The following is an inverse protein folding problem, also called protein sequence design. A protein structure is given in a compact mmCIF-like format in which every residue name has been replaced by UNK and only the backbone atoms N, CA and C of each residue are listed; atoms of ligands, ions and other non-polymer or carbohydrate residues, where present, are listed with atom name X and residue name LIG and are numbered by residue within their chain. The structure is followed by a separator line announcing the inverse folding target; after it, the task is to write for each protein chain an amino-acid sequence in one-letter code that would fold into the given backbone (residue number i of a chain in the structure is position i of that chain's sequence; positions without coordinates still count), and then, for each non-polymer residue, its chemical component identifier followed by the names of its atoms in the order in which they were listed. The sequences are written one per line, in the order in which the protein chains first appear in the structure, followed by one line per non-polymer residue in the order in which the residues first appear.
data_IF_352490559879
#
_entry.id   IF_352490559879
#
_cell.length_a   1.000
_cell.length_b   1.000
_cell.length_c   1.000
_cell.angle_alpha   90.00
_cell.angle_beta   90.00
_cell.angle_gamma   90.00
#
_symmetry.space_group_name_H-M   'P 1'
#
loop_
_entity.id
_entity.type
_entity.pdbx_description
1 polymer ?
#
# COMPACT_ATOMS: atom_id res chain seq x y z
N UNK A 1 13.70 -1.87 -4.15
CA UNK A 1 13.07 -2.73 -5.31
C UNK A 1 13.39 -1.63 -6.65
N UNK A 2 13.86 -1.63 -8.10
CA UNK A 2 14.08 -0.76 -8.51
C UNK A 2 13.13 -0.45 -9.32
N UNK A 3 12.53 1.12 -8.81
CA UNK A 3 11.42 1.88 -9.29
C UNK A 3 11.62 2.78 -10.40
N UNK A 4 12.90 2.65 -11.22
CA UNK A 4 12.93 3.09 -12.60
C UNK A 4 12.87 2.08 -13.75
N UNK A 5 12.76 0.67 -13.40
CA UNK A 5 12.32 -0.55 -14.26
C UNK A 5 10.65 -0.28 -15.04
N UNK A 6 9.90 0.63 -14.41
CA UNK A 6 8.86 0.85 -15.16
C UNK A 6 9.38 1.88 -16.70
N UNK A 7 10.28 2.64 -16.57
CA UNK A 7 11.05 3.29 -17.40
C UNK A 7 11.67 2.38 -18.65
N UNK A 8 12.05 1.35 -18.31
CA UNK A 8 12.74 0.39 -19.08
C UNK A 8 12.01 -0.15 -20.65
N UNK A 9 12.73 -0.20 -21.99
CA UNK A 9 11.86 -0.81 -22.57
C UNK A 9 12.55 -2.53 -23.00
N UNK A 10 11.89 -3.33 -22.88
CA UNK A 10 10.67 -2.96 -23.81
C UNK A 10 9.03 -2.38 -22.33
N UNK A 11 8.19 -1.53 -22.86
CA UNK A 11 7.29 -1.25 -22.29
C UNK A 11 6.45 -2.13 -21.28
N UNK A 12 6.91 -2.76 -19.81
CA UNK A 12 6.05 -3.61 -18.90
C UNK A 12 4.84 -4.15 -19.26
N UNK A 13 4.02 -5.15 -19.39
CA UNK A 13 2.71 -5.53 -19.75
C UNK A 13 1.88 -5.22 -18.06
N UNK A 14 2.57 -5.08 -16.92
CA UNK A 14 1.89 -4.72 -16.02
C UNK A 14 1.27 -3.38 -15.79
N UNK A 15 2.09 -2.20 -16.82
CA UNK A 15 1.81 -1.19 -16.13
C UNK A 15 0.80 -0.14 -17.36
N UNK A 16 0.29 -1.40 -18.08
CA UNK A 16 -1.20 -1.20 -18.22
C UNK A 16 -1.73 0.22 -19.14
N UNK A 17 -0.55 1.07 -19.83
CA UNK A 17 -0.67 2.20 -20.57
C UNK A 17 -0.90 2.50 -21.65
N UNK A 18 -2.24 3.52 -22.15
CA UNK A 18 -3.08 3.34 -23.26
C UNK A 18 -2.49 4.77 -24.20
N UNK A 19 -2.33 5.07 -25.38
CA UNK A 19 -2.16 6.27 -26.01
C UNK A 19 -2.74 7.02 -25.55
N UNK A 20 -2.68 8.40 -25.22
CA UNK A 20 -3.45 9.86 -25.06
C UNK A 20 -4.38 9.53 -26.47
N UNK A 21 -4.07 10.09 -27.61
CA UNK A 21 -4.75 9.96 -28.90
C UNK A 21 -5.07 9.05 -29.47
N UNK A 22 -4.82 7.87 -28.97
CA UNK A 22 -6.02 6.62 -30.10
C UNK A 22 -6.11 5.28 -29.18
N UNK A 23 -5.91 5.18 -27.52
CA UNK A 23 -5.91 4.67 -26.65
C UNK A 23 -5.90 3.27 -27.21
N UNK A 24 -4.36 3.04 -28.09
CA UNK A 24 -3.66 1.83 -28.73
C UNK A 24 -2.76 1.74 -27.42
N UNK A 25 -3.11 0.46 -26.69
CA UNK A 25 -2.21 -0.40 -25.82
C UNK A 25 -0.69 -0.33 -25.77
N UNK A 26 0.46 0.66 -24.89
CA UNK A 26 1.45 0.63 -25.45
C UNK A 26 2.59 -0.80 -25.08
N UNK A 27 2.13 -1.30 -24.09
CA UNK A 27 2.57 -2.82 -23.76
C UNK A 27 3.45 -3.37 -24.74
N UNK A 28 4.77 -3.47 -24.29
CA UNK A 28 5.70 -4.58 -25.25
C UNK A 28 6.07 -3.48 -26.23
N UNK A 29 6.25 -2.36 -25.82
CA UNK A 29 6.96 -1.34 -27.48
C UNK A 29 8.10 -1.10 -26.94
N UNK A 30 8.88 -0.94 -28.13
CA UNK A 30 10.95 -1.05 -27.88
C UNK A 30 10.77 0.37 -27.66
N UNK A 31 9.82 1.10 -28.38
CA UNK A 31 10.23 2.77 -28.49
C UNK A 31 9.45 3.57 -28.01
N UNK A 32 9.74 4.66 -27.36
CA UNK A 32 8.12 5.64 -27.12
C UNK A 32 7.37 6.53 -27.57
N UNK A 33 7.26 5.64 -29.21
CA UNK A 33 6.43 6.01 -30.13
C UNK A 33 5.07 5.08 -30.20
N UNK A 34 3.88 5.73 -29.96
CA UNK A 34 2.55 4.71 -30.42
C UNK A 34 2.67 4.16 -32.12
N UNK A 35 2.70 2.92 -32.50
CA UNK A 35 2.57 2.12 -33.63
C UNK A 35 0.94 2.89 -34.73
N UNK A 36 0.13 2.54 -34.07
CA UNK A 36 -1.12 3.19 -34.16
C UNK A 36 -1.24 4.74 -35.09
N UNK A 37 -0.77 5.63 -34.29
CA UNK A 37 -1.01 7.00 -34.88
C UNK A 37 0.42 7.93 -34.65
N UNK A 38 1.25 7.01 -34.45
CA UNK A 38 2.73 7.86 -34.93
C UNK A 38 3.32 8.93 -33.81
N UNK A 39 2.33 8.59 -32.30
CA UNK A 39 2.45 9.90 -31.48
C UNK A 39 3.19 10.05 -30.07
N UNK A 40 4.29 10.07 -30.24
CA UNK A 40 5.51 10.09 -29.04
C UNK A 40 4.86 10.41 -28.11
N UNK A 41 5.52 9.79 -26.95
CA UNK A 41 5.13 10.03 -25.67
C UNK A 41 5.79 9.88 -24.47
N UNK A 42 5.76 10.61 -23.34
CA UNK A 42 6.78 10.30 -22.16
C UNK A 42 6.49 9.17 -21.08
N UNK A 43 6.94 8.20 -21.22
CA UNK A 43 6.05 7.45 -20.44
C UNK A 43 5.62 8.10 -18.23
N UNK A 44 6.89 8.85 -18.12
CA UNK A 44 6.63 9.55 -16.93
C UNK A 44 5.19 10.74 -16.80
N UNK A 45 4.88 11.23 -18.23
CA UNK A 45 3.66 11.87 -18.08
C UNK A 45 2.75 10.80 -18.55
N UNK A 46 2.39 10.13 -18.60
CA UNK A 46 1.36 9.06 -18.45
C UNK A 46 1.58 7.67 -17.31
N UNK A 47 2.30 7.72 -16.25
CA UNK A 47 2.30 7.21 -15.30
C UNK A 47 1.32 8.32 -14.28
N UNK A 48 0.73 7.80 -13.56
CA UNK A 48 0.14 8.26 -12.24
C UNK A 48 -0.34 7.90 -11.45
N UNK A 49 -1.21 8.25 -10.39
CA UNK A 49 -1.41 7.67 -8.77
C UNK A 49 -1.60 6.76 -8.63
N UNK A 50 -2.60 5.88 -10.10
CA UNK A 50 -3.38 4.82 -10.24
C UNK A 50 -2.16 4.17 -11.33
N UNK A 51 -1.47 4.12 -11.83
CA UNK A 51 -0.51 3.22 -12.30
C UNK A 51 0.18 2.51 -11.55
N UNK A 52 0.41 1.07 -11.86
CA UNK A 52 1.10 0.27 -10.94
C UNK A 52 2.53 -0.02 -11.87
N UNK A 53 3.60 0.26 -10.48
CA UNK A 53 5.15 0.77 -10.90
C UNK A 53 5.41 -1.02 -10.65
N UNK A 54 4.77 -2.17 -10.41
CA UNK A 54 5.13 -3.34 -10.28
C UNK A 54 4.24 -4.16 -10.10
N UNK A 55 4.70 -5.77 -10.76
CA UNK A 55 3.54 -6.75 -10.43
C UNK A 55 2.89 -6.50 -9.07
N UNK A 56 1.92 -7.42 -8.51
CA UNK A 56 1.10 -7.73 -7.44
C UNK A 56 2.25 -8.84 -7.22
N UNK A 57 2.59 -8.71 -5.72
CA UNK A 57 3.69 -9.93 -5.09
C UNK A 57 3.02 -11.11 -4.48
N UNK A 58 1.39 -10.15 -4.05
CA UNK A 58 0.58 -11.13 -3.18
C UNK A 58 -0.68 -11.53 -3.96
N UNK A 59 -1.07 -12.52 -4.34
CA UNK A 59 -1.85 -13.45 -4.86
C UNK A 59 -2.76 -13.87 -3.95
N UNK A 60 -4.25 -14.26 -4.32
CA UNK A 60 -4.64 -15.57 -3.09
C UNK A 60 -4.23 -16.69 -3.22
N UNK A 61 -3.69 -17.09 -4.04
CA UNK A 61 -2.76 -18.18 -3.74
C UNK A 61 -1.42 -18.42 -2.83
N UNK A 62 -1.01 -17.17 -2.68
CA UNK A 62 0.40 -16.75 -1.96
C UNK A 62 0.26 -17.84 -0.85
N UNK A 63 1.05 -18.83 -0.71
CA UNK A 63 1.04 -19.19 0.54
C UNK A 63 3.13 -19.25 1.11
N UNK A 64 3.20 -19.62 2.29
CA UNK A 64 2.65 -19.33 3.57
C UNK A 64 1.67 -18.33 3.26
N UNK A 65 0.53 -17.80 4.31
CA UNK A 65 -0.12 -16.51 3.84
C UNK A 65 0.77 -15.66 4.54
N UNK A 66 0.87 -14.47 4.01
CA UNK A 66 1.40 -13.51 4.34
C UNK A 66 1.12 -12.62 5.66
N UNK A 67 1.86 -11.71 6.41
CA UNK A 67 0.90 -11.23 7.46
C UNK A 67 -0.22 -9.87 7.01
N UNK A 68 -1.15 -10.32 6.70
CA UNK A 68 -2.15 -9.43 6.05
C UNK A 68 -3.06 -9.01 6.95
N UNK A 69 -2.76 -8.87 8.82
CA UNK A 69 -3.68 -8.25 9.53
C UNK A 69 -4.97 -9.47 9.58
N UNK A 70 -5.15 -10.27 8.86
CA UNK A 70 -6.51 -10.98 8.41
C UNK A 70 -6.62 -12.24 9.69
N UNK A 71 -7.86 -12.53 9.77
CA UNK A 71 -8.13 -13.34 11.19
C UNK A 71 -9.65 -13.85 10.43
N UNK A 72 -9.40 -15.65 11.18
CA UNK A 72 -10.61 -16.39 10.52
C UNK A 72 -11.86 -16.23 11.12
N UNK A 73 -13.13 -15.76 10.28
CA UNK A 73 -14.17 -15.42 10.34
C UNK A 73 -15.15 -16.76 11.65
N UNK A 74 -14.23 -17.60 11.64
CA UNK A 74 -15.33 -18.70 12.58
C UNK A 74 -14.51 -18.58 13.74
N UNK A 75 -12.90 -18.17 13.73
CA UNK A 75 -13.11 -18.46 15.43
C UNK A 75 -11.94 -17.57 16.28
N UNK A 76 -11.74 -16.58 14.94
CA UNK A 76 -10.96 -15.19 15.33
C UNK A 76 -9.58 -15.38 15.14
N UNK A 77 -8.91 -16.27 15.11
CA UNK A 77 -7.74 -16.99 14.77
C UNK A 77 -7.09 -16.34 13.62
N UNK A 78 -5.04 -15.61 14.05
CA UNK A 78 -4.64 -15.03 12.89
C UNK A 78 -4.68 -15.91 11.92
N UNK A 79 -4.39 -15.53 10.33
CA UNK A 79 -4.45 -16.11 9.13
C UNK A 79 -2.71 -16.20 8.68
N UNK A 80 -2.13 -15.77 9.34
CA UNK A 80 -0.88 -15.46 9.40
C UNK A 80 0.04 -16.76 9.09
N UNK A 81 0.95 -17.22 8.11
CA UNK A 81 1.86 -18.22 8.28
C UNK A 81 1.15 -19.21 7.82
N UNK A 82 0.02 -19.22 7.99
CA UNK A 82 -0.73 -20.92 7.33
C UNK A 82 -0.61 -21.23 6.00
N UNK A 83 0.04 -22.48 5.91
CA UNK A 83 0.80 -23.23 4.35
C UNK A 83 -0.73 -23.47 3.45
N UNK A 84 -2.18 -23.59 4.02
CA UNK A 84 -3.10 -24.00 3.16
C UNK A 84 -4.43 -23.15 3.92
N UNK A 85 -5.65 -23.20 2.89
CA UNK A 85 -6.84 -22.32 2.91
C UNK A 85 -7.65 -23.53 4.33
N UNK A 86 -6.82 -23.44 5.21
CA UNK A 86 -8.01 -24.41 6.36
C UNK A 86 -7.51 -23.56 7.96
N UNK A 87 -8.11 -23.19 8.29
CA UNK A 87 -7.84 -22.40 10.38
C UNK A 87 -6.85 -23.63 10.65
N UNK A 88 -6.31 -23.44 11.77
CA UNK A 88 -5.77 -25.02 11.98
C UNK A 88 -6.26 -24.96 13.56
N UNK A 89 -7.13 -23.74 13.88
CA UNK A 89 -7.61 -23.89 15.07
C UNK A 89 -9.03 -24.74 15.16
N UNK A 90 -9.91 -23.88 13.79
CA UNK A 90 -11.57 -24.78 14.11
C UNK A 90 -11.63 -25.36 12.42
N UNK A 91 -10.86 -25.75 11.87
CA UNK A 91 -10.71 -26.35 10.82
C UNK A 91 -11.84 -25.64 9.50
N UNK A 92 -11.91 -24.31 9.72
CA UNK A 92 -13.03 -23.74 9.09
C UNK A 92 -12.11 -23.34 7.44
N UNK A 93 -12.44 -23.19 6.23
CA UNK A 93 -11.55 -23.55 4.83
C UNK A 93 -11.67 -21.79 4.60
N UNK A 94 -11.32 -21.04 3.97
CA UNK A 94 -10.84 -19.76 3.90
C UNK A 94 -10.23 -19.84 2.41
N UNK A 95 -10.42 -18.39 1.56
CA UNK A 95 -10.16 -18.48 0.39
C UNK A 95 -9.38 -16.85 0.73
N UNK A 96 -8.13 -16.62 0.40
CA UNK A 96 -7.70 -14.99 0.49
C UNK A 96 -8.78 -14.36 -0.48
N UNK A 97 -8.96 -14.97 -1.80
CA UNK A 97 -9.77 -14.45 -3.07
C UNK A 97 -11.00 -13.61 -2.20
N UNK A 98 -11.34 -14.30 -1.08
CA UNK A 98 -12.98 -13.85 -0.11
C UNK A 98 -12.79 -12.34 0.44
N UNK A 99 -11.46 -11.95 0.81
CA UNK A 99 -11.16 -10.93 1.14
C UNK A 99 -10.86 -9.84 0.72
N UNK A 100 -10.78 -10.00 -1.22
CA UNK A 100 -10.35 -9.16 -2.20
C UNK A 100 -11.88 -8.84 -2.67
N UNK A 101 -12.16 -7.03 -2.40
CA UNK A 101 -12.85 -6.35 -2.98
C UNK A 101 -13.37 -6.54 -4.04
N UNK A 102 -14.88 -6.97 -4.46
CA UNK A 102 -15.16 -7.41 -6.04
C UNK A 102 -15.29 -5.88 -6.98
N UNK A 103 -15.29 -4.59 -6.86
CA UNK A 103 -14.93 -3.79 -7.43
C UNK A 103 -13.95 -3.55 -7.85
N UNK A 104 -13.01 -2.94 -9.03
CA UNK A 104 -11.71 -2.48 -9.24
C UNK A 104 -10.95 -1.59 -8.46
N UNK A 105 -11.85 -1.20 -7.67
CA UNK A 105 -10.86 -0.13 -6.56
C UNK A 105 -11.45 -0.40 -5.22
N UNK A 106 -10.83 -1.43 -4.18
CA UNK A 106 -10.93 -1.86 -3.22
C UNK A 106 -10.80 -0.74 -1.89
N UNK A 107 -11.86 -0.38 -0.64
CA UNK A 107 -11.19 0.44 -0.01
C UNK A 107 -10.07 -0.22 1.39
N UNK A 108 -9.10 0.21 1.52
CA UNK A 108 -8.18 -0.05 2.28
C UNK A 108 -8.58 -0.13 4.32
N UNK A 109 -8.88 -1.37 5.04
CA UNK A 109 -8.52 -0.65 5.92
C UNK A 109 -7.43 -0.17 7.03
N UNK A 110 -7.81 0.98 7.47
CA UNK A 110 -6.78 1.36 8.37
C UNK A 110 -6.92 3.26 8.32
N UNK A 111 -6.64 3.55 9.16
CA UNK A 111 -6.41 5.18 9.42
C UNK A 111 -7.98 5.82 10.13
N UNK A 112 -7.30 5.89 11.87
CA UNK A 112 -8.05 6.54 12.54
C UNK A 112 -8.28 8.13 12.07
N UNK A 113 -7.09 8.82 11.74
CA UNK A 113 -6.90 9.87 11.19
C UNK A 113 -6.72 10.27 9.76
N UNK A 114 -6.94 11.70 9.13
CA UNK A 114 -6.56 11.95 7.55
C UNK A 114 -4.97 12.14 7.21
N UNK A 115 -4.11 11.70 8.83
CA UNK A 115 -2.92 12.07 8.27
C UNK A 115 -2.57 10.94 8.25
N UNK A 116 -2.97 9.98 9.16
CA UNK A 116 -2.65 8.70 8.94
C UNK A 116 -2.59 8.08 7.06
N UNK A 117 -4.27 8.31 7.10
CA UNK A 117 -4.30 8.07 5.41
C UNK A 117 -3.45 8.89 4.80
N UNK A 118 -2.67 9.89 4.66
CA UNK A 118 -1.72 10.09 4.23
C UNK A 118 -0.77 9.55 4.09
N UNK A 119 0.09 9.22 5.58
CA UNK A 119 1.21 8.22 5.23
C UNK A 119 1.09 7.34 5.06
N UNK A 120 -0.05 6.27 4.99
CA UNK A 120 -0.86 5.30 4.22
C UNK A 120 -0.26 5.47 2.58
N UNK A 121 -1.04 5.86 1.96
CA UNK A 121 -0.76 6.45 0.87
C UNK A 121 0.67 6.95 0.20
N UNK A 122 1.53 7.97 1.23
CA UNK A 122 2.68 7.91 0.26
C UNK A 122 3.45 6.63 0.48
N UNK A 123 3.40 5.62 1.77
CA UNK A 123 3.64 4.52 2.31
C UNK A 123 3.63 3.26 0.32
N UNK A 124 2.42 3.44 0.57
CA UNK A 124 1.87 2.26 -0.78
C UNK A 124 2.78 3.04 -1.91
N UNK A 125 2.62 4.23 -2.45
CA UNK A 125 3.05 4.39 -3.57
C UNK A 125 4.47 4.31 -3.45
N UNK A 126 5.68 4.65 -2.33
CA UNK A 126 6.62 3.86 -2.45
C UNK A 126 7.19 2.80 -2.62
N UNK A 127 6.28 1.98 -2.41
CA UNK A 127 6.11 0.66 -2.62
C UNK A 127 5.73 -0.07 -4.19
N UNK A 128 5.44 1.10 -4.79
CA UNK A 128 4.64 1.12 -6.26
C UNK A 128 3.81 0.56 -6.44
N UNK A 129 2.89 0.43 -5.01
CA UNK A 129 1.26 -0.04 -5.70
C UNK A 129 0.27 0.94 -6.00
N UNK A 130 -0.58 0.90 -6.79
CA UNK A 130 -1.73 2.09 -7.03
C UNK A 130 -2.52 2.21 -6.03
N UNK A 131 -2.53 3.29 -6.25
CA UNK A 131 -3.74 3.86 -4.78
C UNK A 131 -4.18 5.16 -4.81
N UNK A 132 -5.45 5.53 -5.00
CA UNK A 132 -5.78 6.89 -4.76
C UNK A 132 -6.78 7.35 -3.63
N UNK A 133 -6.80 8.33 -3.51
CA UNK A 133 -7.77 9.40 -2.32
C UNK A 133 -8.78 9.52 -2.91
N UNK A 134 -10.22 9.74 -2.01
CA UNK A 134 -11.15 9.75 -2.35
C UNK A 134 -12.12 10.31 -1.11
N UNK A 135 -12.90 11.41 -1.55
CA UNK A 135 -13.46 11.76 -0.18
C UNK A 135 -14.83 10.41 0.17
N UNK A 136 -14.87 10.51 1.52
CA UNK A 136 -16.26 9.71 1.74
C UNK A 136 -17.18 10.54 1.47
N UNK A 137 -17.95 9.78 0.48
CA UNK A 137 -19.70 10.48 0.32
C UNK A 137 -20.20 10.13 1.89
N UNK A 138 -20.33 11.43 2.62
CA UNK A 138 -20.83 11.24 3.89
C UNK A 138 -22.17 10.73 3.72
N UNK A 139 -22.91 9.77 4.71
CA UNK A 139 -24.42 9.66 4.39
C UNK A 139 -24.80 10.63 4.66
N UNK A 140 -25.60 11.16 3.64
CA UNK A 140 -26.57 12.05 3.29
C UNK A 140 -27.88 12.05 4.66
N UNK A 141 -27.83 11.86 5.44
CA UNK A 141 -28.62 11.64 6.71
C UNK A 141 -28.42 12.60 7.93
N UNK A 142 -28.87 13.92 7.58
CA UNK A 142 -29.15 15.43 8.81
C UNK A 142 -28.39 14.62 9.97
N UNK A 143 -26.79 15.38 10.20
CA UNK A 143 -26.49 16.06 11.50
C UNK A 143 -25.45 16.39 11.54
N UNK A 144 -24.85 17.65 10.36
CA UNK A 144 -23.50 18.28 10.33
C UNK A 144 -23.38 18.86 11.43
N UNK A 145 -22.74 18.44 12.38
CA UNK A 145 -21.90 19.25 13.59
C UNK A 145 -20.41 18.87 13.02
N UNK A 146 -19.70 19.76 12.31
CA UNK A 146 -18.25 20.61 11.99
C UNK A 146 -17.52 19.19 12.51
N UNK A 147 -17.64 18.15 11.30
CA UNK A 147 -16.57 16.94 11.41
C UNK A 147 -16.27 16.57 10.36
N UNK A 148 -14.87 16.90 9.93
CA UNK A 148 -14.01 16.37 8.74
C UNK A 148 -14.46 15.10 7.83
N UNK A 149 -14.60 15.49 6.54
CA UNK A 149 -15.10 15.41 5.41
C UNK A 149 -13.74 13.86 5.53
N UNK A 150 -14.22 12.48 5.96
CA UNK A 150 -13.12 11.50 6.03
C UNK A 150 -12.86 11.30 4.60
N UNK A 151 -11.41 11.38 4.23
CA UNK A 151 -10.40 10.80 3.44
C UNK A 151 -10.53 9.24 3.09
N UNK A 152 -10.39 8.59 2.04
CA UNK A 152 -11.01 7.09 2.03
C UNK A 152 -9.89 6.82 1.31
N UNK A 153 -8.79 6.14 1.48
CA UNK A 153 -7.86 5.09 0.84
C UNK A 153 -8.18 4.13 0.08
N UNK A 154 -8.36 4.04 -1.51
CA UNK A 154 -8.48 3.43 -2.25
C UNK A 154 -7.38 2.48 -2.97
N UNK A 155 -7.22 1.11 -2.91
CA UNK A 155 -6.29 0.66 -3.84
C UNK A 155 -6.73 -0.12 -5.41
N UNK A 156 -6.32 -0.30 -5.91
CA UNK A 156 -6.45 -1.63 -7.28
C UNK A 156 -6.58 -2.69 -6.59
N UNK A 157 -7.87 -3.53 -7.17
CA UNK A 157 -8.13 -4.80 -6.31
C UNK A 157 -7.17 -5.94 -6.51
N UNK A 158 -6.24 -5.80 -7.64
CA UNK A 158 -4.96 -6.95 -7.75
C UNK A 158 -4.15 -6.63 -6.79
N UNK A 159 -3.73 -5.21 -6.17
CA UNK A 159 -2.89 -4.99 -5.25
C UNK A 159 -3.57 -5.15 -4.07
N UNK A 160 -4.68 -5.28 -3.85
CA UNK A 160 -5.35 -5.31 -2.12
C UNK A 160 -4.69 -5.78 -0.98
N UNK A 161 -4.11 -7.32 -1.29
CA UNK A 161 -3.54 -7.89 -0.86
C UNK A 161 -2.05 -7.85 -0.40
N UNK A 162 -1.22 -7.02 -0.95
CA UNK A 162 -0.22 -6.07 -1.25
C UNK A 162 -0.31 -5.02 -0.04
N UNK A 163 -1.29 -4.27 -0.52
CA UNK A 163 -1.35 -2.95 0.57
C UNK A 163 -1.91 -3.55 1.90
N UNK A 164 -3.04 -4.54 1.74
CA UNK A 164 -3.10 -5.35 3.36
C UNK A 164 -1.62 -5.53 4.06
N UNK A 165 -0.75 -6.15 3.19
CA UNK A 165 0.57 -6.42 3.98
C UNK A 165 1.79 -5.50 4.35
N UNK A 166 1.92 -4.43 3.67
CA UNK A 166 2.38 -3.32 3.37
C UNK A 166 1.57 -2.13 4.89
N UNK A 167 0.49 -1.91 4.96
CA UNK A 167 -0.28 -1.44 5.52
C UNK A 167 0.29 -2.25 7.19
N UNK A 168 0.27 -3.72 7.11
CA UNK A 168 0.25 -3.94 8.45
C UNK A 168 1.61 -4.35 8.63
N UNK A 169 2.30 -4.14 7.99
CA UNK A 169 4.13 -4.34 8.44
C UNK A 169 4.32 -3.18 9.15
N UNK A 170 3.87 -1.83 8.26
CA UNK A 170 3.96 -0.41 8.67
C UNK A 170 3.80 -0.28 10.41
N UNK A 171 2.53 -0.88 10.58
CA UNK A 171 1.93 -0.86 11.81
C UNK A 171 2.21 -1.79 12.95
N UNK A 172 3.35 -2.80 12.53
CA UNK A 172 3.82 -3.30 13.69
C UNK A 172 5.17 -3.13 13.84
N UNK A 173 5.49 -2.02 13.21
CA UNK A 173 6.84 -1.28 13.28
C UNK A 173 6.87 -0.17 14.48
N UNK A 174 6.05 0.28 15.57
CA UNK A 174 6.75 1.20 16.55
C UNK A 174 8.02 0.68 16.58
N UNK A 175 9.12 0.78 16.68
CA UNK A 175 10.11 0.96 17.04
C UNK A 175 10.45 0.64 18.75
N UNK A 176 11.28 0.38 19.28
CA UNK A 176 11.62 0.04 20.54
C UNK A 176 11.33 1.36 21.47
N UNK A 177 10.50 1.78 21.94
CA UNK A 177 10.12 3.55 22.75
C UNK A 177 11.90 3.34 23.51
N UNK A 178 12.47 4.53 23.23
CA UNK A 178 13.65 4.77 24.12
C UNK A 178 13.54 5.89 24.35
N UNK A 179 14.69 6.01 26.01
CA UNK A 179 14.67 7.43 26.71
C UNK A 179 16.57 8.03 25.93
N UNK A 180 15.30 9.13 26.19
CA UNK A 180 16.62 10.46 25.69
C UNK A 180 17.64 10.45 26.64
N UNK A 181 18.90 10.06 26.10
CA UNK A 181 19.94 10.56 27.44
C UNK A 181 20.68 11.37 27.60
N UNK A 182 19.72 12.74 27.21
CA UNK A 182 20.24 14.11 27.41
C UNK A 182 18.70 14.15 28.42
N UNK A 183 18.20 14.75 28.15
CA UNK A 183 16.53 15.16 29.15
C UNK A 183 16.01 13.69 29.71
N UNK A 184 15.95 12.67 29.69
CA UNK A 184 15.90 11.36 30.12
C UNK A 184 14.32 11.06 29.84
N UNK A 185 13.60 12.29 28.67
CA UNK A 185 12.08 11.98 28.14
C UNK A 185 12.00 10.39 27.62
N UNK A 186 10.70 10.23 27.23
CA UNK A 186 10.38 8.96 26.94
C UNK A 186 10.34 8.82 25.56
N UNK A 187 11.00 8.66 24.54
CA UNK A 187 10.36 8.60 22.89
C UNK A 187 9.80 7.36 22.43
N UNK A 188 8.66 7.09 21.46
CA UNK A 188 8.50 6.25 20.88
C UNK A 188 9.54 5.73 19.86
N UNK A 189 9.75 4.79 19.50
CA UNK A 189 11.32 3.65 18.69
C UNK A 189 11.07 4.62 17.03
N UNK A 190 10.13 4.88 16.70
CA UNK A 190 9.59 5.90 15.55
C UNK A 190 10.37 7.09 15.37
N UNK A 191 11.17 7.53 16.78
CA UNK A 191 11.86 8.87 16.39
C UNK A 191 13.41 9.01 16.44
N UNK A 192 13.82 9.43 15.63
CA UNK A 192 15.57 9.21 15.95
C UNK A 192 15.97 10.30 16.78
N UNK A 193 15.49 11.20 16.92
CA UNK A 193 15.78 12.59 17.41
C UNK A 193 14.61 12.46 18.84
N UNK A 194 15.09 13.01 19.45
CA UNK A 194 13.97 13.67 20.97
C UNK A 194 13.44 14.83 20.49
N UNK A 195 12.05 14.99 20.33
CA UNK A 195 11.10 15.91 20.21
C UNK A 195 11.61 17.21 21.56
N UNK A 196 12.27 16.93 22.45
CA UNK A 196 12.20 17.88 23.92
C UNK A 196 13.26 18.63 23.79
N UNK A 197 15.12 17.80 23.18
CA UNK A 197 15.99 18.49 23.48
C UNK A 197 16.75 18.29 22.40
N UNK A 198 16.02 17.76 20.65
CA UNK A 198 16.67 17.58 19.63
C UNK A 198 18.00 16.44 19.51
N UNK A 199 18.11 15.74 20.28
CA UNK A 199 19.59 14.94 20.52
C UNK A 199 19.23 13.57 20.08
N UNK A 200 19.92 12.92 19.25
CA UNK A 200 20.18 11.64 18.70
C UNK A 200 19.86 10.27 20.08
N UNK A 201 18.94 9.46 19.13
CA UNK A 201 18.79 8.17 19.72
C UNK A 201 20.74 7.16 19.63
N UNK A 202 20.76 6.68 20.72
CA UNK A 202 22.35 6.30 20.93
C UNK A 202 22.72 5.41 20.31
N UNK A 203 21.94 4.37 19.66
CA UNK A 203 21.92 3.08 19.30
C UNK A 203 22.72 2.98 17.76
N UNK A 204 23.10 4.40 17.09
CA UNK A 204 23.95 4.35 15.78
C UNK A 204 25.62 4.13 16.15
N UNK A 205 26.15 4.97 17.12
CA UNK A 205 27.47 5.79 17.65
C UNK A 205 28.74 4.43 17.73
N UNK A 206 28.34 2.97 18.43
CA UNK A 206 28.87 2.56 18.68
C UNK A 206 29.08 1.29 17.66
N UNK A 207 29.39 1.19 16.27
CA UNK A 207 29.41 0.72 15.20
C UNK A 207 30.46 1.16 14.18
N UNK A 208 30.97 1.97 14.29
CA UNK A 208 32.29 2.29 13.80
C UNK A 208 33.65 1.85 14.38
#
# INVERSE_FOLDING_TARGET
MDLDAYRSLPIPPWLDLNCPQCAYPLRGLPEHRCPECGAEFNIDELVTETTPLRPPEITARTRPVPHLGLKCDGCGYPLRGLPSDQCLECGREFSLADYVPPEPWGEVPGGASATEIVLMFAHLRSLGIPCMLTESKGAQGVDVIIGTAGKLLRVRRDYYLDALAAITEAAEKPGESWLCPHCGERLPGNFDLCWKCQHGRVDELTRS
#
